data_IF_074695067016
#
_entry.id   IF_074695067016
#
_cell.length_a   1.000
_cell.length_b   1.000
_cell.length_c   1.000
_cell.angle_alpha   90.00
_cell.angle_beta   90.00
_cell.angle_gamma   90.00
#
_symmetry.space_group_name_H-M   'P 1'
#
loop_
_entity.id
_entity.type
_entity.pdbx_description
1 polymer ?
#
# COMPACT_ATOMS: atom_id res chain seq x y z
N UNK A 1 -22.29 32.15 22.01
CA UNK A 1 -21.49 30.73 22.17
C UNK A 1 -19.70 30.56 21.94
N UNK A 2 -19.15 30.36 23.05
CA UNK A 2 -17.36 30.78 23.09
C UNK A 2 -17.16 29.62 23.13
N UNK A 3 -16.09 29.50 22.64
CA UNK A 3 -14.38 28.37 22.19
C UNK A 3 -14.57 28.26 23.73
N UNK A 4 -14.25 26.66 23.87
CA UNK A 4 -13.57 25.64 24.96
C UNK A 4 -12.18 25.73 24.90
N UNK A 5 -11.40 25.52 25.74
CA UNK A 5 -10.37 24.64 25.60
C UNK A 5 -10.76 23.19 26.70
N UNK A 6 -10.51 22.10 25.63
CA UNK A 6 -10.96 21.02 26.19
C UNK A 6 -9.84 20.29 26.53
N UNK A 7 -9.62 19.05 27.97
CA UNK A 7 -8.44 17.94 27.45
C UNK A 7 -9.18 16.93 26.30
N UNK A 8 -8.23 16.05 26.09
CA UNK A 8 -8.51 15.07 25.10
C UNK A 8 -8.82 14.45 26.32
N UNK A 9 -10.25 13.27 26.35
CA UNK A 9 -10.29 11.77 27.43
C UNK A 9 -11.11 11.35 26.63
N UNK A 10 -11.16 9.92 26.82
CA UNK A 10 -11.58 8.65 26.53
C UNK A 10 -13.24 8.98 26.61
N UNK A 11 -14.10 8.47 25.01
CA UNK A 11 -15.76 8.87 25.78
C UNK A 11 -15.57 7.92 26.75
N UNK A 12 -16.88 7.97 28.00
CA UNK A 12 -17.28 7.68 28.63
C UNK A 12 -18.36 6.38 28.11
N UNK A 13 -18.98 6.90 26.93
CA UNK A 13 -19.79 6.11 25.71
C UNK A 13 -19.31 4.55 25.49
N UNK A 14 -17.84 4.98 24.66
CA UNK A 14 -17.11 4.17 24.13
C UNK A 14 -16.61 3.49 25.69
N UNK A 15 -15.97 3.88 26.51
CA UNK A 15 -15.50 2.98 27.82
C UNK A 15 -16.56 1.96 28.74
N UNK A 16 -17.98 2.49 28.41
CA UNK A 16 -19.56 1.67 28.61
C UNK A 16 -19.94 0.64 27.88
N UNK A 17 -19.44 0.66 26.58
CA UNK A 17 -19.41 -0.37 25.60
C UNK A 17 -18.33 -1.44 25.97
N UNK A 18 -17.17 -1.30 26.00
CA UNK A 18 -16.00 -1.71 26.12
C UNK A 18 -15.71 -3.00 27.64
N UNK A 19 -16.45 -1.83 28.65
CA UNK A 19 -16.74 -2.83 29.99
C UNK A 19 -17.13 -3.94 29.93
N UNK A 20 -18.67 -3.39 29.43
CA UNK A 20 -19.66 -4.45 28.92
C UNK A 20 -19.68 -5.44 27.91
N UNK A 21 -18.41 -5.46 27.40
CA UNK A 21 -17.91 -6.24 26.38
C UNK A 21 -16.70 -7.38 26.72
N UNK A 22 -16.16 -7.15 27.65
CA UNK A 22 -14.64 -7.30 28.19
C UNK A 22 -15.24 -8.29 29.40
N UNK A 23 -16.10 -7.69 29.96
CA UNK A 23 -16.57 -8.63 31.13
C UNK A 23 -17.64 -10.25 30.41
N UNK A 24 -17.60 -9.95 29.45
CA UNK A 24 -18.34 -11.41 28.32
C UNK A 24 -16.86 -12.40 27.97
N UNK A 25 -16.13 -11.44 27.45
CA UNK A 25 -14.83 -11.43 26.61
C UNK A 25 -13.55 -12.34 27.49
N UNK A 26 -13.50 -11.82 28.70
CA UNK A 26 -12.53 -12.59 29.91
C UNK A 26 -13.01 -13.77 30.25
N UNK A 27 -14.54 -14.14 30.07
CA UNK A 27 -14.70 -15.64 30.33
C UNK A 27 -14.03 -16.54 29.17
N UNK A 28 -13.75 -16.24 28.26
CA UNK A 28 -13.37 -16.85 27.04
C UNK A 28 -12.30 -17.79 27.30
N UNK A 29 -11.21 -17.20 28.03
CA UNK A 29 -9.99 -17.97 28.05
C UNK A 29 -10.25 -19.14 28.59
N UNK A 30 -10.57 -19.32 29.95
CA UNK A 30 -10.97 -20.48 30.56
C UNK A 30 -11.72 -21.13 30.61
N UNK A 31 -13.14 -20.72 29.69
CA UNK A 31 -14.02 -21.53 28.98
C UNK A 31 -13.33 -22.62 27.55
N UNK A 32 -12.45 -21.72 26.93
CA UNK A 32 -11.81 -22.37 25.68
C UNK A 32 -10.32 -23.07 26.05
N UNK A 33 -9.89 -23.07 26.92
CA UNK A 33 -8.91 -23.64 27.61
C UNK A 33 -9.54 -25.31 28.23
N UNK A 34 -10.47 -24.91 28.88
CA UNK A 34 -11.51 -26.18 29.84
C UNK A 34 -11.98 -26.90 28.43
N UNK A 35 -12.72 -26.11 27.28
CA UNK A 35 -12.61 -27.34 25.99
C UNK A 35 -11.74 -27.72 25.41
N UNK A 36 -10.59 -27.16 25.16
CA UNK A 36 -9.26 -27.60 24.38
C UNK A 36 -8.79 -28.89 25.05
N UNK A 37 -8.79 -28.59 26.71
CA UNK A 37 -8.52 -30.09 28.04
C UNK A 37 -9.21 -31.17 27.47
N UNK A 38 -10.35 -30.89 27.21
CA UNK A 38 -11.63 -31.74 26.65
C UNK A 38 -11.33 -32.69 25.64
N UNK A 39 -10.76 -31.67 24.63
CA UNK A 39 -10.90 -32.31 22.84
C UNK A 39 -9.46 -32.96 22.92
N UNK A 40 -8.21 -32.78 23.62
CA UNK A 40 -6.72 -33.44 23.93
C UNK A 40 -7.11 -34.74 24.69
N UNK A 41 -8.18 -34.51 25.97
CA UNK A 41 -8.20 -36.20 26.13
C UNK A 41 -8.93 -36.89 25.22
N UNK A 42 -9.60 -36.47 24.04
CA UNK A 42 -10.18 -37.59 22.93
C UNK A 42 -8.90 -37.72 21.95
N UNK A 43 -8.21 -37.07 22.11
CA UNK A 43 -7.06 -37.26 20.76
C UNK A 43 -6.34 -38.42 20.49
N UNK A 44 -6.04 -39.47 21.76
CA UNK A 44 -5.63 -40.80 21.23
C UNK A 44 -6.71 -41.66 20.79
N UNK A 45 -7.55 -41.05 21.18
CA UNK A 45 -9.31 -42.46 20.41
C UNK A 45 -9.25 -41.79 19.31
N UNK A 46 -9.00 -40.45 18.67
CA UNK A 46 -9.15 -40.14 17.45
C UNK A 46 -7.90 -40.28 16.25
N UNK A 47 -8.06 -41.56 15.55
CA UNK A 47 -6.92 -42.16 14.90
C UNK A 47 -6.78 -41.14 12.97
N UNK A 48 -6.17 -40.34 13.85
CA UNK A 48 -6.90 -39.09 12.09
C UNK A 48 -5.13 -39.29 11.50
N UNK A 49 -5.33 -39.93 10.14
CA UNK A 49 -4.15 -40.60 9.18
C UNK A 49 -4.19 -38.91 8.41
N UNK A 50 -2.93 -38.56 8.53
CA UNK A 50 -3.28 -37.43 7.51
C UNK A 50 -2.73 -37.69 6.35
N UNK A 51 -3.39 -36.69 5.60
CA UNK A 51 -2.73 -37.47 3.99
C UNK A 51 -1.91 -37.41 3.49
N UNK A 52 -1.00 -38.03 2.72
CA UNK A 52 0.33 -37.96 2.60
C UNK A 52 0.55 -36.73 1.38
N UNK A 53 -0.10 -36.17 0.89
CA UNK A 53 -0.39 -35.44 -0.28
C UNK A 53 0.10 -34.03 0.71
N UNK A 54 -0.68 -33.87 1.80
CA UNK A 54 -0.44 -32.83 3.10
C UNK A 54 1.55 -32.80 3.70
N UNK A 55 2.16 -33.82 3.89
CA UNK A 55 3.29 -34.07 4.34
C UNK A 55 4.65 -33.13 3.23
N UNK A 56 4.02 -33.53 1.75
CA UNK A 56 4.61 -32.99 0.80
C UNK A 56 4.71 -31.43 0.56
N UNK A 57 3.27 -31.02 0.51
CA UNK A 57 3.19 -29.90 0.79
C UNK A 57 3.69 -29.15 2.07
N UNK A 58 3.49 -29.52 2.79
CA UNK A 58 4.19 -28.86 4.25
C UNK A 58 5.70 -28.58 4.05
N UNK A 59 6.40 -29.19 3.69
CA UNK A 59 8.02 -29.44 2.66
C UNK A 59 8.11 -28.35 1.73
N UNK A 60 7.16 -27.79 1.16
CA UNK A 60 7.16 -26.32 0.13
C UNK A 60 6.18 -25.18 0.93
N UNK A 61 6.37 -25.05 2.29
CA UNK A 61 6.04 -23.75 2.87
C UNK A 61 7.14 -22.58 2.60
N UNK A 62 8.37 -22.96 2.24
CA UNK A 62 8.87 -22.07 1.68
C UNK A 62 9.19 -20.73 0.25
N UNK A 63 7.84 -21.68 -0.43
CA UNK A 63 7.78 -21.01 -1.72
C UNK A 63 6.48 -19.60 -1.52
N UNK A 64 6.16 -19.17 -0.85
CA UNK A 64 5.62 -17.87 -0.59
C UNK A 64 6.58 -17.36 -0.49
N UNK A 65 7.52 -17.28 0.44
CA UNK A 65 8.99 -16.28 0.37
C UNK A 65 9.73 -16.51 -0.61
N UNK A 66 9.79 -17.58 -1.05
CA UNK A 66 10.48 -16.95 -2.89
C UNK A 66 9.96 -16.27 -3.36
N UNK A 67 8.66 -16.77 -3.74
CA UNK A 67 7.60 -15.78 -4.50
C UNK A 67 8.06 -14.48 -4.11
N UNK A 68 7.62 -13.91 -3.24
CA UNK A 68 7.77 -12.83 -2.38
C UNK A 68 9.14 -11.98 -2.04
N UNK A 69 10.06 -12.49 -2.38
CA UNK A 69 11.65 -12.37 -3.12
C UNK A 69 11.85 -11.62 -4.65
N UNK A 70 10.47 -12.24 -5.22
CA UNK A 70 10.58 -11.22 -6.54
C UNK A 70 9.73 -10.02 -6.21
N UNK A 71 9.42 -9.89 -5.46
CA UNK A 71 9.00 -8.49 -5.26
C UNK A 71 9.78 -7.42 -4.69
N UNK A 72 10.34 -7.06 -6.32
CA UNK A 72 11.71 -5.72 -5.47
C UNK A 72 11.17 -4.85 -6.04
N UNK A 73 11.43 -3.53 -4.77
CA UNK A 73 11.16 -2.36 -5.26
C UNK A 73 12.03 -1.52 -6.13
N UNK A 74 12.08 -0.96 -7.12
CA UNK A 74 13.38 0.39 -7.58
C UNK A 74 13.16 1.02 -8.01
N UNK A 75 14.20 1.79 -9.00
CA UNK A 75 14.18 2.68 -9.94
C UNK A 75 14.36 2.77 -11.04
N UNK A 76 13.44 2.64 -11.92
CA UNK A 76 13.71 2.62 -13.61
C UNK A 76 13.78 4.30 -14.22
N UNK A 77 14.71 4.30 -15.29
CA UNK A 77 15.45 4.98 -16.33
C UNK A 77 14.82 4.76 -17.80
N UNK A 78 14.33 5.13 -18.11
CA UNK A 78 14.43 5.14 -19.48
C UNK A 78 14.45 6.28 -20.42
N UNK A 79 15.31 6.33 -21.50
CA UNK A 79 15.20 7.16 -22.57
C UNK A 79 15.05 6.60 -23.64
N UNK A 80 14.35 7.92 -24.43
CA UNK A 80 13.96 8.09 -25.60
C UNK A 80 14.46 8.83 -26.85
N UNK A 81 14.05 8.93 -28.21
CA UNK A 81 14.35 9.48 -29.14
C UNK A 81 13.91 10.80 -29.21
N UNK A 82 12.30 10.95 -28.63
CA UNK A 82 11.69 11.89 -28.68
C UNK A 82 12.27 12.71 -27.25
N UNK A 83 12.64 12.32 -26.20
CA UNK A 83 12.90 13.21 -24.63
C UNK A 83 14.24 14.29 -25.06
N UNK A 84 13.57 15.36 -24.71
CA UNK A 84 14.82 16.40 -24.86
C UNK A 84 15.76 16.80 -24.38
N UNK A 85 16.87 16.54 -25.63
CA UNK A 85 18.30 16.83 -25.12
C UNK A 85 18.95 15.29 -24.98
N UNK A 86 17.81 13.74 -25.49
CA UNK A 86 18.30 12.72 -25.85
C UNK A 86 18.30 12.51 -27.02
N UNK A 87 17.28 12.67 -28.04
CA UNK A 87 17.65 12.45 -29.00
C UNK A 87 17.84 13.43 -29.65
N UNK A 88 18.67 13.32 -30.70
CA UNK A 88 19.29 13.98 -31.95
C UNK A 88 17.85 14.44 -33.14
N UNK A 89 17.83 15.93 -33.50
CA UNK A 89 16.75 16.14 -34.46
C UNK A 89 17.46 16.56 -35.79
N UNK A 90 17.25 15.76 -36.84
CA UNK A 90 18.16 16.04 -38.21
C UNK A 90 16.48 16.64 -39.35
N UNK A 91 16.25 17.94 -39.05
CA UNK A 91 14.85 18.37 -39.84
C UNK A 91 13.65 18.06 -39.11
N UNK A 92 12.84 16.74 -39.78
CA UNK A 92 11.35 16.50 -39.47
C UNK A 92 11.89 15.16 -38.41
N UNK A 93 12.93 14.55 -38.51
CA UNK A 93 13.36 12.81 -37.68
C UNK A 93 13.88 13.37 -36.48
N UNK A 94 13.14 12.39 -35.55
CA UNK A 94 13.75 12.08 -34.69
C UNK A 94 14.95 10.64 -34.39
N UNK A 95 16.22 10.62 -33.81
CA UNK A 95 16.59 9.52 -33.54
C UNK A 95 17.52 9.48 -32.68
N UNK A 96 17.63 8.34 -32.27
CA UNK A 96 18.79 7.77 -30.92
C UNK A 96 19.61 6.79 -30.91
N UNK A 97 20.88 6.89 -31.36
CA UNK A 97 21.44 5.48 -31.43
C UNK A 97 21.77 4.68 -30.18
N UNK A 98 22.12 3.63 -30.65
CA UNK A 98 22.15 2.90 -29.37
C UNK A 98 23.39 2.79 -28.44
N UNK A 99 24.62 3.65 -28.46
CA UNK A 99 25.65 4.00 -28.06
C UNK A 99 25.40 5.26 -26.78
N UNK A 100 24.37 6.18 -28.15
CA UNK A 100 24.32 7.34 -27.60
C UNK A 100 23.15 7.35 -26.21
N UNK A 101 22.34 5.81 -26.50
CA UNK A 101 21.44 6.03 -25.14
C UNK A 101 21.93 5.31 -24.29
N UNK A 102 23.26 4.59 -24.58
CA UNK A 102 24.23 3.73 -23.75
C UNK A 102 25.10 5.01 -22.63
N UNK A 103 25.40 5.99 -23.62
CA UNK A 103 26.34 6.79 -22.81
C UNK A 103 25.08 8.30 -21.98
N UNK A 104 23.95 8.34 -22.33
CA UNK A 104 22.79 8.72 -21.58
C UNK A 104 22.44 8.45 -20.41
N UNK A 105 22.44 7.21 -20.44
CA UNK A 105 22.02 6.27 -19.25
C UNK A 105 23.03 6.07 -18.14
N UNK A 106 24.21 5.96 -19.15
CA UNK A 106 25.54 5.89 -18.16
C UNK A 106 26.23 7.66 -17.97
N UNK A 107 25.42 8.86 -17.91
CA UNK A 107 25.74 9.77 -17.43
C UNK A 107 25.01 10.33 -16.46
N UNK A 108 23.49 9.80 -16.76
CA UNK A 108 22.49 10.16 -15.56
C UNK A 108 22.89 9.48 -14.09
N UNK A 109 23.52 7.89 -14.15
CA UNK A 109 24.31 7.29 -13.28
C UNK A 109 25.23 8.48 -12.52
N UNK A 110 25.55 9.26 -12.88
CA UNK A 110 26.97 10.70 -12.06
C UNK A 110 25.87 11.64 -12.03
N UNK A 111 24.95 12.10 -12.15
CA UNK A 111 23.92 12.91 -11.86
C UNK A 111 23.55 13.17 -10.99
N UNK A 112 24.86 14.00 -10.01
CA UNK A 112 24.89 14.03 -8.67
C UNK A 112 23.23 15.44 -8.31
N UNK A 113 23.06 16.26 -9.39
CA UNK A 113 22.16 16.87 -8.94
C UNK A 113 20.45 16.40 -8.58
N UNK A 114 20.57 15.20 -8.97
CA UNK A 114 19.20 14.61 -8.78
C UNK A 114 19.03 14.08 -7.66
N UNK A 115 17.82 14.51 -6.96
CA UNK A 115 17.46 13.89 -5.59
C UNK A 115 17.07 12.77 -5.52
N UNK A 116 16.93 12.16 -6.69
CA UNK A 116 16.75 10.51 -6.71
C UNK A 116 17.34 9.74 -7.58
N UNK A 117 18.60 10.37 -7.28
CA UNK A 117 19.83 8.87 -7.69
C UNK A 117 20.16 8.33 -7.01
N UNK A 118 19.88 6.78 -7.44
CA UNK A 118 20.20 5.89 -6.45
C UNK A 118 21.32 5.51 -5.66
N UNK A 119 21.44 4.73 -4.51
CA UNK A 119 22.84 5.17 -3.44
C UNK A 119 23.45 4.40 -2.87
N UNK A 120 24.70 3.58 -3.26
CA UNK A 120 25.31 2.61 -2.27
C UNK A 120 25.25 1.19 -3.45
N UNK A 121 25.28 0.16 -2.84
CA UNK A 121 25.79 -0.90 -3.86
C UNK A 121 24.15 -1.62 -4.40
N UNK A 122 23.84 -1.75 -5.76
CA UNK A 122 22.77 -1.65 -7.01
C UNK A 122 23.10 -2.87 -7.43
N UNK A 123 21.80 -3.51 -7.72
CA UNK A 123 21.54 -4.70 -9.10
C UNK A 123 21.00 -3.76 -9.93
N UNK A 124 21.72 -3.74 -11.34
CA UNK A 124 21.51 -3.38 -12.40
C UNK A 124 21.24 -4.17 -13.39
N UNK A 125 19.69 -3.90 -14.28
CA UNK A 125 19.47 -4.30 -15.64
C UNK A 125 19.03 -3.61 -16.99
N UNK A 126 19.80 -3.70 -17.87
CA UNK A 126 19.56 -2.28 -19.00
C UNK A 126 18.84 -3.30 -20.42
N UNK A 127 17.54 -2.43 -20.40
CA UNK A 127 17.45 -3.51 -22.37
C UNK A 127 17.52 -2.31 -23.42
N UNK A 128 17.94 -2.42 -24.38
CA UNK A 128 17.84 -1.66 -25.61
C UNK A 128 16.74 -2.46 -26.73
N UNK A 129 15.45 -1.70 -27.09
CA UNK A 129 15.42 -2.17 -28.14
C UNK A 129 15.95 -1.09 -29.58
N UNK A 130 16.20 -2.19 -30.52
CA UNK A 130 16.62 -0.83 -31.45
C UNK A 130 15.81 -1.61 -33.36
N UNK A 131 15.56 -0.32 -33.87
CA UNK A 131 14.99 -0.87 -35.34
C UNK A 131 16.25 0.32 -36.45
N UNK A 132 16.38 -0.33 -37.52
CA UNK A 132 16.95 0.26 -38.19
C UNK A 132 16.13 1.52 -39.10
N UNK A 133 14.98 1.94 -38.88
CA UNK A 133 13.58 2.86 -39.34
C UNK A 133 12.97 2.47 -38.26
N UNK A 134 11.83 3.89 -38.30
CA UNK A 134 10.81 4.14 -37.61
C UNK A 134 9.42 3.14 -37.85
N UNK A 135 9.74 2.71 -38.59
CA UNK A 135 9.03 1.06 -38.37
C UNK A 135 9.48 0.01 -38.69
N UNK A 136 10.47 -0.18 -38.39
CA UNK A 136 11.21 -1.44 -37.80
C UNK A 136 11.36 -1.05 -36.39
N UNK A 137 11.54 -0.25 -35.58
CA UNK A 137 11.83 0.28 -34.02
C UNK A 137 9.90 -0.11 -33.67
N UNK A 138 8.59 0.61 -34.23
CA UNK A 138 7.30 0.51 -34.26
C UNK A 138 7.04 -1.12 -33.81
N UNK A 139 7.93 -2.07 -34.64
CA UNK A 139 7.32 -3.47 -34.75
C UNK A 139 7.94 -4.16 -33.76
N UNK A 140 9.19 -3.52 -33.54
CA UNK A 140 9.78 -4.46 -32.66
C UNK A 140 9.01 -4.20 -30.78
N UNK A 141 9.11 -2.85 -30.99
CA UNK A 141 8.55 -2.47 -29.58
C UNK A 141 6.97 -2.46 -29.62
N UNK A 142 6.11 -2.98 -30.32
CA UNK A 142 4.51 -3.47 -29.91
C UNK A 142 4.70 -4.88 -29.66
N UNK A 143 5.04 -5.92 -29.57
CA UNK A 143 5.24 -7.44 -28.69
C UNK A 143 5.56 -6.27 -27.15
N UNK A 144 7.10 -5.71 -26.89
CA UNK A 144 7.50 -5.32 -26.16
C UNK A 144 6.65 -4.53 -24.94
N UNK A 145 5.66 -3.88 -25.34
CA UNK A 145 4.97 -2.76 -24.99
C UNK A 145 3.51 -3.40 -24.13
N UNK A 146 3.19 -4.79 -24.95
CA UNK A 146 2.28 -5.34 -24.43
C UNK A 146 2.84 -6.05 -22.99
N UNK A 147 3.89 -6.55 -23.04
CA UNK A 147 4.37 -7.02 -21.50
C UNK A 147 5.04 -6.22 -20.85
N UNK A 148 5.84 -5.21 -21.27
CA UNK A 148 6.82 -4.21 -20.18
C UNK A 148 5.85 -3.15 -20.55
N UNK A 149 4.51 -2.66 -19.96
CA UNK A 149 4.23 -1.33 -20.24
C UNK A 149 5.03 -0.27 -19.38
N UNK A 150 6.42 0.11 -20.09
CA UNK A 150 6.88 1.40 -19.72
C UNK A 150 6.65 2.38 -20.11
N UNK A 151 6.15 3.36 -19.31
CA UNK A 151 4.95 4.70 -19.93
C UNK A 151 6.03 5.50 -21.17
N UNK A 152 7.24 5.82 -21.65
CA UNK A 152 8.41 6.33 -22.19
C UNK A 152 7.82 5.20 -23.29
N UNK A 153 8.13 4.04 -23.41
CA UNK A 153 8.00 3.11 -24.78
C UNK A 153 6.61 3.29 -25.12
N UNK A 154 5.75 2.99 -24.37
CA UNK A 154 4.57 2.59 -24.94
C UNK A 154 4.19 4.36 -25.51
N UNK A 155 4.55 5.71 -24.77
CA UNK A 155 4.35 7.18 -25.26
C UNK A 155 5.21 6.81 -26.82
N UNK A 156 6.53 6.79 -26.82
CA UNK A 156 7.54 6.43 -28.13
C UNK A 156 6.50 5.04 -29.19
N UNK A 157 5.99 4.71 -29.20
CA UNK A 157 5.22 3.56 -29.70
C UNK A 157 4.02 4.11 -30.15
N UNK A 158 3.51 4.52 -29.49
CA UNK A 158 2.15 5.49 -29.78
C UNK A 158 2.47 7.04 -30.43
N UNK A 159 3.48 7.33 -30.63
CA UNK A 159 4.16 8.33 -31.45
C UNK A 159 4.38 7.99 -32.81
N UNK A 160 5.47 6.80 -32.88
CA UNK A 160 5.67 6.35 -34.18
C UNK A 160 4.25 5.70 -34.96
N UNK A 161 3.36 5.30 -34.29
CA UNK A 161 2.12 4.91 -35.06
C UNK A 161 0.99 5.72 -35.08
N UNK A 162 1.06 6.59 -34.75
CA UNK A 162 0.12 7.72 -34.88
C UNK A 162 0.61 8.40 -36.48
N UNK A 163 -0.28 8.67 -37.21
CA UNK A 163 -0.56 9.86 -38.57
C UNK A 163 -1.19 10.73 -38.01
N UNK A 164 0.56 11.50 -37.55
CA UNK A 164 0.23 13.17 -36.96
C UNK A 164 0.77 14.03 -37.92
N UNK A 165 0.32 14.46 -38.68
CA UNK A 165 0.46 16.15 -39.18
C UNK A 165 0.54 16.80 -38.31
N UNK A 166 1.76 17.42 -38.46
CA UNK A 166 2.29 19.05 -37.44
C UNK A 166 1.27 19.56 -36.55
N UNK A 167 1.47 19.10 -35.02
CA UNK A 167 1.15 20.04 -34.41
C UNK A 167 1.94 20.58 -32.76
N UNK A 168 2.30 21.63 -32.95
CA UNK A 168 3.57 22.30 -32.12
C UNK A 168 3.35 21.70 -30.61
N UNK A 169 4.59 21.40 -30.37
CA UNK A 169 5.61 20.85 -29.09
C UNK A 169 5.49 21.83 -27.78
N UNK A 170 5.35 22.07 -26.88
CA UNK A 170 5.10 23.14 -25.61
C UNK A 170 6.65 22.67 -24.80
N UNK A 171 7.90 23.68 -24.48
CA UNK A 171 8.56 23.35 -23.78
C UNK A 171 8.39 22.82 -22.33
N UNK A 172 9.10 21.73 -22.42
CA UNK A 172 8.97 20.85 -20.76
C UNK A 172 10.55 20.75 -20.58
N UNK A 173 10.44 20.79 -19.20
CA UNK A 173 11.85 20.53 -18.28
C UNK A 173 12.34 19.53 -18.73
N UNK A 174 14.04 19.13 -17.97
CA UNK A 174 15.22 18.38 -18.59
C UNK A 174 14.79 16.86 -18.11
N UNK A 175 14.60 16.27 -19.74
CA UNK A 175 14.25 14.66 -19.20
C UNK A 175 15.21 13.86 -19.78
N UNK A 176 15.73 12.58 -18.85
CA UNK A 176 14.86 12.00 -18.17
C UNK A 176 15.08 11.60 -17.31
N UNK A 177 14.09 11.73 -16.10
CA UNK A 177 13.75 11.76 -14.60
C UNK A 177 14.19 10.08 -13.80
N UNK A 178 14.45 10.25 -13.11
CA UNK A 178 14.04 9.11 -11.77
C UNK A 178 12.95 8.99 -11.55
N UNK A 179 12.42 7.87 -12.15
CA UNK A 179 10.98 7.22 -11.18
C UNK A 179 11.34 7.11 -9.70
N UNK A 180 10.74 7.96 -8.24
CA UNK A 180 10.40 6.89 -7.08
C UNK A 180 10.17 5.82 -7.15
N UNK A 181 10.46 5.26 -5.91
CA UNK A 181 10.65 3.74 -5.50
C UNK A 181 9.13 3.25 -6.22
N UNK A 182 9.12 3.16 -7.39
CA UNK A 182 8.06 2.22 -7.74
C UNK A 182 8.03 0.59 -7.98
N UNK A 183 6.63 -0.24 -7.09
CA UNK A 183 7.30 -1.22 -7.59
C UNK A 183 7.27 -2.40 -9.02
N UNK A 184 7.99 -2.40 -9.04
CA UNK A 184 8.40 -3.19 -10.57
C UNK A 184 7.94 -4.65 -11.07
N UNK A 185 6.84 -4.35 -10.83
CA UNK A 185 5.64 -5.41 -10.86
C UNK A 185 5.17 -5.02 -11.95
N UNK A 186 5.56 -5.05 -13.29
CA UNK A 186 5.21 -5.44 -14.69
C UNK A 186 4.97 -6.24 -15.21
N UNK A 187 4.30 -6.90 -16.30
CA UNK A 187 3.81 -7.98 -17.10
C UNK A 187 5.85 -8.47 -17.48
N UNK A 188 5.74 -9.91 -17.55
CA UNK A 188 5.07 -10.80 -16.94
C UNK A 188 4.53 -11.40 -15.66
N UNK A 189 5.73 -10.37 -14.95
CA UNK A 189 6.05 -10.82 -13.47
C UNK A 189 4.58 -10.74 -12.66
N UNK A 190 3.57 -9.89 -12.62
CA UNK A 190 2.11 -9.81 -12.44
C UNK A 190 1.51 -10.61 -12.54
N UNK A 191 0.81 -11.18 -13.56
CA UNK A 191 0.66 -12.04 -13.93
C UNK A 191 0.88 -13.43 -13.75
N UNK A 192 2.11 -13.46 -13.41
CA UNK A 192 3.06 -14.99 -12.72
C UNK A 192 2.66 -15.20 -11.47
N UNK A 193 2.96 -13.76 -10.68
CA UNK A 193 2.62 -14.11 -9.45
C UNK A 193 1.36 -14.32 -8.81
N UNK A 194 0.07 -14.03 -9.82
CA UNK A 194 -1.04 -13.97 -9.46
C UNK A 194 -1.43 -16.01 -9.56
N UNK A 195 -0.61 -16.44 -10.49
CA UNK A 195 -0.85 -17.07 -10.76
C UNK A 195 -0.25 -18.47 -9.99
N UNK A 196 1.15 -18.33 -9.88
CA UNK A 196 2.17 -18.83 -8.74
C UNK A 196 1.48 -18.64 -7.07
N UNK A 197 0.87 -17.35 -6.81
CA UNK A 197 0.59 -17.49 -5.57
C UNK A 197 -0.97 -18.52 -5.20
N UNK A 198 -1.61 -18.80 -6.56
CA UNK A 198 -2.79 -19.56 -6.27
C UNK A 198 -2.50 -20.64 -5.69
N UNK A 199 -1.63 -21.09 -6.74
CA UNK A 199 -0.92 -22.65 -7.04
C UNK A 199 -0.22 -22.91 -5.16
N UNK A 200 0.55 -22.19 -4.77
CA UNK A 200 1.40 -21.86 -3.23
C UNK A 200 -0.24 -21.56 -2.41
N UNK A 201 -1.43 -21.31 -2.95
CA UNK A 201 -2.35 -20.97 -1.58
C UNK A 201 -2.82 -22.30 -1.45
N UNK A 202 -3.10 -23.17 -2.55
CA UNK A 202 -3.66 -24.83 -2.55
C UNK A 202 -2.37 -25.45 -1.88
N UNK A 203 -1.17 -25.54 -2.07
CA UNK A 203 0.01 -26.04 -1.23
C UNK A 203 -0.43 -25.85 0.36
N UNK A 204 -0.57 -24.17 0.72
CA UNK A 204 -0.52 -24.15 1.77
C UNK A 204 -1.95 -24.29 2.53
N UNK A 205 -2.88 -24.73 1.58
CA UNK A 205 -4.47 -25.36 2.42
C UNK A 205 -4.09 -26.62 2.51
N UNK A 206 -3.25 -27.49 1.55
CA UNK A 206 -3.30 -28.97 1.53
C UNK A 206 -2.38 -29.07 2.87
N UNK A 207 -0.99 -28.62 3.08
CA UNK A 207 -0.09 -28.87 4.38
C UNK A 207 -0.85 -28.24 5.90
N UNK A 208 -1.75 -27.56 5.59
CA UNK A 208 -2.88 -28.03 6.71
C UNK A 208 -3.54 -29.09 6.71
N UNK A 209 -3.56 -30.04 6.10
CA UNK A 209 -3.97 -31.24 6.21
C UNK A 209 -3.23 -32.42 6.74
N UNK A 210 -1.58 -31.43 7.54
CA UNK A 210 -1.28 -32.47 8.13
C UNK A 210 -1.31 -32.23 9.76
N UNK A 211 -1.73 -31.12 10.15
CA UNK A 211 -2.68 -30.84 11.13
C UNK A 211 -3.63 -31.76 11.69
N UNK A 212 -4.11 -32.58 12.93
CA UNK A 212 -4.93 -32.98 13.25
C UNK A 212 -6.50 -31.60 13.39
N UNK A 213 -7.72 -32.00 13.36
CA UNK A 213 -8.92 -31.44 13.76
C UNK A 213 -8.86 -30.52 15.53
N UNK A 214 -8.43 -31.80 15.97
CA UNK A 214 -7.91 -31.22 17.40
C UNK A 214 -6.96 -30.05 17.85
N UNK A 215 -5.83 -30.12 16.65
CA UNK A 215 -4.72 -29.07 16.48
C UNK A 215 -5.21 -28.09 16.04
N UNK A 216 -5.89 -28.04 14.96
CA UNK A 216 -6.27 -27.11 14.41
C UNK A 216 -7.06 -26.09 15.56
N UNK A 217 -7.89 -26.66 16.32
CA UNK A 217 -8.89 -26.22 17.29
C UNK A 217 -7.86 -25.39 18.19
N UNK A 218 -6.79 -26.06 18.76
CA UNK A 218 -5.95 -25.48 19.82
C UNK A 218 -5.61 -23.94 19.38
N UNK A 219 -4.99 -24.14 17.73
CA UNK A 219 -4.40 -23.09 17.32
C UNK A 219 -5.14 -22.10 17.04
N UNK A 220 -6.53 -22.44 16.53
CA UNK A 220 -7.68 -21.72 16.68
C UNK A 220 -7.90 -20.95 18.22
N UNK A 221 -7.74 -21.55 18.98
CA UNK A 221 -7.98 -21.23 20.64
C UNK A 221 -6.93 -20.17 20.70
N UNK A 222 -5.40 -20.77 20.58
CA UNK A 222 -4.64 -19.35 20.65
C UNK A 222 -4.59 -18.34 19.76
N UNK A 223 -4.77 -17.96 18.59
CA UNK A 223 -4.93 -17.31 18.01
C UNK A 223 -5.95 -16.23 18.65
N UNK A 224 -7.14 -16.31 19.00
CA UNK A 224 -8.11 -15.91 20.02
C UNK A 224 -7.65 -15.19 20.83
N UNK A 225 -7.20 -16.23 21.68
CA UNK A 225 -6.11 -15.48 22.54
C UNK A 225 -5.14 -14.27 22.80
N UNK A 226 -4.67 -14.48 21.53
CA UNK A 226 -3.79 -13.49 21.00
C UNK A 226 -4.52 -12.23 20.53
N UNK A 227 -5.72 -12.46 20.02
CA UNK A 227 -5.88 -11.29 19.43
C UNK A 227 -6.86 -10.69 19.92
N UNK A 228 -7.73 -11.43 21.47
CA UNK A 228 -7.95 -10.46 22.61
C UNK A 228 -7.52 -9.66 23.26
N UNK A 229 -6.50 -10.45 23.37
CA UNK A 229 -5.27 -9.43 24.42
C UNK A 229 -4.69 -8.24 23.28
N UNK A 230 -4.08 -8.45 21.98
CA UNK A 230 -3.95 -7.55 20.91
C UNK A 230 -5.05 -6.59 21.04
N UNK A 231 -6.40 -6.66 20.88
CA UNK A 231 -7.59 -5.83 20.91
C UNK A 231 -7.31 -4.94 22.46
N UNK A 232 -6.99 -5.65 23.49
CA UNK A 232 -6.93 -4.53 24.92
C UNK A 232 -5.77 -3.57 24.54
N UNK A 233 -4.73 -4.17 24.02
CA UNK A 233 -3.59 -3.34 24.00
C UNK A 233 -3.72 -2.05 22.97
N UNK A 234 -4.20 -2.26 22.24
CA UNK A 234 -4.89 -1.46 21.37
C UNK A 234 -6.32 -0.56 21.94
N UNK A 235 -6.62 -0.45 22.84
CA UNK A 235 -7.87 -0.56 23.35
C UNK A 235 -7.34 0.68 24.55
N UNK A 236 -5.92 0.29 24.94
CA UNK A 236 -5.62 0.83 26.26
C UNK A 236 -4.82 2.31 25.64
N UNK A 237 -4.38 1.67 24.20
CA UNK A 237 -3.51 3.09 23.80
C UNK A 237 -4.25 3.97 22.92
N UNK A 238 -5.64 3.68 22.36
CA UNK A 238 -6.66 4.36 22.27
C UNK A 238 -7.48 5.48 23.66
N UNK A 239 -6.94 4.80 24.63
CA UNK A 239 -7.87 5.35 25.95
C UNK A 239 -6.33 6.06 26.70
N UNK A 240 -5.59 6.19 26.35
CA UNK A 240 -4.39 7.37 26.83
C UNK A 240 -4.11 8.01 25.77
N UNK A 241 -5.21 8.54 24.78
CA UNK A 241 -5.10 9.70 24.12
C UNK A 241 -5.37 10.81 25.25
N UNK A 242 -4.27 11.93 24.97
CA UNK A 242 -4.61 13.28 25.80
C UNK A 242 -3.89 14.43 24.86
N UNK A 243 -4.31 15.59 25.71
CA UNK A 243 -3.98 16.43 24.92
C UNK A 243 -4.88 17.88 24.82
N UNK A 244 -4.67 18.85 24.62
CA UNK A 244 -5.51 20.08 24.59
C UNK A 244 -6.20 20.41 23.06
N UNK A 245 -7.32 20.69 23.31
CA UNK A 245 -7.85 21.25 21.66
C UNK A 245 -9.07 22.40 22.37
N UNK A 246 -8.84 23.07 20.90
CA UNK A 246 -10.44 24.15 21.11
C UNK A 246 -11.45 23.72 20.79
N UNK A 247 -12.41 23.89 21.42
CA UNK A 247 -13.73 23.12 20.35
C UNK A 247 -14.82 24.22 20.55
N UNK A 248 -15.85 24.21 19.93
CA UNK A 248 -17.17 24.98 19.80
C UNK A 248 -18.35 23.78 18.89
N UNK A 249 -19.50 23.57 20.06
CA UNK A 249 -20.56 22.87 19.81
C UNK A 249 -21.47 23.91 19.48
N UNK A 250 -22.39 23.13 18.80
CA UNK A 250 -23.98 24.23 18.30
C UNK A 250 -24.72 23.05 17.41
N UNK A 251 -25.97 23.37 17.47
CA UNK A 251 -27.10 22.95 16.68
C UNK A 251 -28.13 23.40 15.61
N UNK A 252 -28.17 22.82 14.38
CA UNK A 252 -29.33 23.91 13.23
C UNK A 252 -28.77 23.83 12.43
N UNK A 253 -29.61 24.30 11.58
CA UNK A 253 -29.20 24.15 10.05
C UNK A 253 -27.98 24.56 9.61
N UNK A 254 -27.19 24.51 8.26
CA UNK A 254 -26.11 25.18 7.98
C UNK A 254 -26.16 26.78 7.70
N UNK A 255 -27.43 26.98 7.65
CA UNK A 255 -26.97 28.84 7.61
C UNK A 255 -26.57 29.36 9.18
N UNK A 256 -27.86 28.40 9.86
CA UNK A 256 -27.81 28.51 11.38
C UNK A 256 -26.35 28.48 12.44
N UNK A 257 -25.51 27.16 11.32
CA UNK A 257 -24.57 27.25 12.18
C UNK A 257 -23.46 28.36 11.54
N UNK A 258 -23.76 28.44 10.08
CA UNK A 258 -22.62 29.40 9.50
C UNK A 258 -22.87 30.73 10.74
N UNK A 259 -23.70 31.68 10.98
CA UNK A 259 -24.37 32.62 11.83
C UNK A 259 -23.73 32.07 12.89
N UNK A 260 -23.73 31.32 13.88
CA UNK A 260 -23.18 31.31 14.72
C UNK A 260 -21.87 30.83 14.63
N UNK A 261 -21.32 30.52 14.31
CA UNK A 261 -19.50 30.16 14.26
C UNK A 261 -19.03 32.02 13.87
N UNK A 262 -19.49 32.74 12.74
CA UNK A 262 -19.08 33.81 12.32
C UNK A 262 -19.62 34.46 13.74
N UNK A 263 -20.48 34.66 14.79
CA UNK A 263 -20.05 35.35 15.44
C UNK A 263 -19.74 34.62 16.84
N UNK A 264 -18.69 33.54 16.89
CA UNK A 264 -18.15 33.21 17.79
C UNK A 264 -17.05 34.03 17.89
N UNK A 265 -16.52 33.83 19.23
CA UNK A 265 -15.12 34.56 19.93
C UNK A 265 -14.81 33.11 19.98
N UNK A 266 -12.85 33.00 18.61
CA UNK A 266 -11.95 32.08 18.81
C UNK A 266 -11.32 32.39 19.66
N UNK A 267 -10.37 31.42 19.89
CA UNK A 267 -8.76 31.96 20.59
C UNK A 267 -7.97 33.42 19.61
N UNK A 268 -7.35 34.10 20.46
CA UNK A 268 -6.98 35.28 19.93
C UNK A 268 -5.57 35.12 19.01
N UNK A 269 -5.35 36.25 19.21
CA UNK A 269 -4.22 36.54 17.48
C UNK A 269 -2.59 35.93 18.09
N UNK A 270 -2.52 35.39 18.89
CA UNK A 270 -1.32 34.87 19.64
C UNK A 270 -1.38 33.62 18.96
N UNK A 271 -2.19 32.66 18.35
CA UNK A 271 -2.41 31.72 17.98
C UNK A 271 -2.45 31.94 16.45
N UNK A 272 -0.39 32.13 15.56
CA UNK A 272 -0.39 32.48 14.47
C UNK A 272 -0.39 31.07 13.43
N UNK A 273 -0.54 29.96 13.95
CA UNK A 273 -0.37 29.06 13.29
C UNK A 273 -1.75 28.09 13.61
N UNK A 274 -2.68 27.83 13.08
CA UNK A 274 -3.91 27.17 13.41
C UNK A 274 -4.27 26.48 12.25
N UNK A 275 -4.57 24.87 12.71
CA UNK A 275 -5.53 24.28 11.70
C UNK A 275 -6.96 24.12 12.33
N UNK A 276 -7.92 23.45 11.56
CA UNK A 276 -9.32 23.50 11.94
C UNK A 276 -10.15 22.31 10.91
N UNK A 277 -11.03 21.56 11.72
CA UNK A 277 -11.82 20.59 10.94
C UNK A 277 -13.59 20.82 11.69
N UNK A 278 -14.44 21.12 10.46
CA UNK A 278 -15.55 20.99 11.30
C UNK A 278 -16.34 19.77 10.63
N UNK A 279 -17.08 19.45 11.80
CA UNK A 279 -17.94 17.58 11.66
C UNK A 279 -18.88 18.13 11.56
N UNK A 280 -20.23 17.82 10.57
CA UNK A 280 -21.52 17.94 10.35
C UNK A 280 -21.84 16.77 10.64
N UNK A 281 -23.25 16.45 11.18
CA UNK A 281 -23.97 15.13 11.05
C UNK A 281 -25.39 15.38 10.97
N UNK A 282 -26.29 14.76 10.86
CA UNK A 282 -27.40 14.73 11.19
C UNK A 282 -28.13 13.93 12.11
N UNK A 283 -26.92 13.42 13.20
CA UNK A 283 -27.20 12.26 14.32
C UNK A 283 -25.92 12.84 15.48
N UNK A 284 -26.56 13.56 16.51
CA UNK A 284 -25.51 13.36 17.73
C UNK A 284 -24.11 13.03 17.71
N UNK A 285 -23.32 13.76 17.61
CA UNK A 285 -21.85 13.48 17.58
C UNK A 285 -21.02 12.65 18.87
N UNK A 286 -22.04 12.18 19.11
CA UNK A 286 -22.02 11.91 21.00
C UNK A 286 -20.18 11.38 21.36
N UNK A 287 -19.63 10.63 20.54
CA UNK A 287 -18.37 9.97 20.87
C UNK A 287 -16.90 11.51 20.61
N UNK A 288 -17.22 12.14 19.64
CA UNK A 288 -16.58 13.35 19.89
C UNK A 288 -16.79 14.48 20.47
N UNK A 289 -18.20 14.83 21.26
CA UNK A 289 -18.13 15.58 22.22
C UNK A 289 -18.01 14.91 23.67
N UNK A 290 -17.72 14.09 24.06
CA UNK A 290 -17.04 13.58 24.86
C UNK A 290 -15.75 13.72 24.88
N UNK A 291 -15.07 13.30 23.79
CA UNK A 291 -13.96 13.45 24.02
C UNK A 291 -13.03 14.73 24.11
N UNK A 292 -13.87 15.19 24.17
CA UNK A 292 -13.40 16.86 24.28
C UNK A 292 -13.76 17.76 25.49
N UNK A 293 -14.70 17.29 26.42
CA UNK A 293 -15.44 17.34 27.86
C UNK A 293 -14.14 17.75 28.39
#
# INVERSE_FOLDING_TARGET
MSWTQGTLRWPASAEAIHSRASGVLDQLPASQSGAVARLQELAPRAQYRPMPISQAADGLAGLRAELDQLLVTGRCLTVTPYQHGVGQHQGNQYSLAAPNAVATLAAKLQDGADPLLPAGQLHAIAWLVTGNSETALADALTPLCAMLPLPEWCAALRRLTAQNDAMNQPTAAKVPRWKADEPLTWAPLRPARSLLGAEIAQLESLAQGSATPIAKLASLAERRAARLSGLEQAFAQLAAVSGQLWHWQAQGDAASLAAQLGQSSPPDHSHCMTVGALLLSPSPLTFWQELTR
#
